data_IF_157163948330
#
_entry.id   IF_157163948330
#
_cell.length_a   1.000
_cell.length_b   1.000
_cell.length_c   1.000
_cell.angle_alpha   90.00
_cell.angle_beta   90.00
_cell.angle_gamma   90.00
#
_symmetry.space_group_name_H-M   'P 1'
#
loop_
_entity.id
_entity.type
_entity.pdbx_description
1 polymer ?
#
# COMPACT_ATOMS: atom_id res chain seq x y z
N UNK A 1 0.88 17.47 2.83
CA UNK A 1 0.92 15.61 2.52
C UNK A 1 1.43 15.07 4.22
N UNK A 2 0.58 14.64 4.16
CA UNK A 2 1.11 13.84 6.00
C UNK A 2 1.08 12.06 5.94
N UNK A 3 2.48 11.74 6.25
CA UNK A 3 2.66 10.59 5.84
C UNK A 3 2.31 10.08 7.84
N UNK A 4 1.99 8.55 7.68
CA UNK A 4 1.70 7.78 8.95
C UNK A 4 2.14 6.73 8.47
N UNK A 5 3.32 6.23 9.80
CA UNK A 5 4.02 5.09 9.69
C UNK A 5 3.11 3.74 10.12
N UNK A 6 3.61 3.30 9.29
CA UNK A 6 2.98 1.50 9.07
C UNK A 6 3.32 0.32 10.25
N UNK A 7 2.64 -0.22 11.08
CA UNK A 7 3.37 -0.96 11.84
C UNK A 7 2.70 -2.36 11.73
N UNK A 8 2.89 -3.43 11.12
CA UNK A 8 1.98 -4.74 11.14
C UNK A 8 1.75 -5.06 12.55
N UNK A 9 2.02 -5.20 13.53
CA UNK A 9 1.82 -5.79 14.45
C UNK A 9 0.71 -4.96 15.35
N UNK A 10 0.74 -3.99 14.88
CA UNK A 10 0.15 -2.96 16.16
C UNK A 10 -1.88 -2.93 15.48
N UNK A 11 -2.21 -3.36 14.18
CA UNK A 11 -3.09 -3.93 13.84
C UNK A 11 -4.18 -2.96 13.76
N UNK A 12 -5.15 -2.95 14.62
CA UNK A 12 -6.15 -2.31 14.61
C UNK A 12 -5.55 -0.18 15.56
N UNK A 13 -4.86 -0.33 16.48
CA UNK A 13 -4.44 0.00 16.96
C UNK A 13 -3.74 1.51 16.66
N UNK A 14 -3.32 1.61 15.50
CA UNK A 14 -2.70 2.55 14.56
C UNK A 14 -3.51 2.91 13.80
N UNK A 15 -3.37 4.13 13.03
CA UNK A 15 -4.58 5.16 12.43
C UNK A 15 -4.01 3.45 10.76
N UNK A 16 -5.36 3.60 10.22
CA UNK A 16 -5.28 2.94 8.92
C UNK A 16 -5.96 3.77 7.88
N UNK A 17 -5.46 3.58 6.19
CA UNK A 17 -6.08 4.18 5.61
C UNK A 17 -7.45 3.58 4.98
N UNK A 18 -8.43 4.28 4.08
CA UNK A 18 -9.29 3.80 3.84
C UNK A 18 -9.41 1.95 3.39
N UNK A 19 -10.39 1.52 3.33
CA UNK A 19 -10.45 -0.04 2.56
C UNK A 19 -10.40 -0.05 1.50
N UNK A 20 -9.38 -0.68 0.57
CA UNK A 20 -9.24 -0.75 -0.94
C UNK A 20 -9.31 0.86 -1.19
N UNK A 21 -8.70 1.90 -1.06
CA UNK A 21 -8.72 3.06 -1.74
C UNK A 21 -7.11 2.98 -2.02
N UNK A 22 -6.77 3.51 -2.77
CA UNK A 22 -5.43 3.69 -3.27
C UNK A 22 -4.84 4.58 -2.89
N UNK A 23 -3.61 4.89 -2.22
CA UNK A 23 -2.76 5.63 -1.63
C UNK A 23 -1.12 5.78 -1.89
N UNK A 24 -0.65 6.36 -1.93
CA UNK A 24 1.01 6.77 -1.88
C UNK A 24 1.66 5.52 -0.45
N UNK A 25 2.64 4.89 -1.05
CA UNK A 25 3.01 3.99 -0.07
C UNK A 25 4.82 4.17 -0.09
N UNK A 26 4.88 4.48 1.45
CA UNK A 26 6.67 3.74 1.19
C UNK A 26 7.14 3.29 1.50
N UNK A 27 8.12 2.20 0.40
CA UNK A 27 9.07 0.69 0.45
C UNK A 27 10.42 0.62 1.01
N UNK A 28 10.19 -0.09 2.25
CA UNK A 28 11.96 -0.10 2.87
C UNK A 28 12.58 -0.71 1.47
N UNK A 29 13.94 0.27 1.43
CA UNK A 29 14.89 -0.18 0.66
C UNK A 29 15.21 -1.81 0.37
N UNK A 30 15.21 -2.20 -0.93
CA UNK A 30 15.52 -3.72 -1.23
C UNK A 30 17.43 -3.85 -0.70
N UNK A 31 18.08 -2.67 -0.88
CA UNK A 31 19.22 -2.60 -0.75
C UNK A 31 19.61 -1.43 0.44
N UNK A 32 20.72 -1.64 1.44
CA UNK A 32 20.49 -0.52 2.37
C UNK A 32 21.76 0.84 1.46
N UNK A 33 22.00 0.68 0.11
CA UNK A 33 22.90 1.82 -0.53
C UNK A 33 22.10 2.23 -1.43
N UNK A 34 20.81 1.69 -1.53
CA UNK A 34 19.46 2.46 -2.22
C UNK A 34 18.79 3.20 -1.61
N UNK A 35 17.54 4.01 -2.23
CA UNK A 35 17.02 4.96 -1.17
C UNK A 35 15.34 4.08 -1.31
N UNK A 36 14.89 4.49 -0.19
CA UNK A 36 13.25 4.05 0.11
C UNK A 36 12.42 4.53 -1.09
N UNK A 37 11.78 3.51 -1.63
CA UNK A 37 10.92 3.55 -2.48
C UNK A 37 9.68 4.20 -2.15
N UNK A 38 8.88 5.24 -3.56
CA UNK A 38 7.48 5.25 -3.61
C UNK A 38 6.61 3.93 -4.43
N UNK A 39 5.40 4.08 -4.07
CA UNK A 39 4.67 3.30 -4.81
C UNK A 39 3.43 3.42 -4.53
N UNK A 40 2.53 3.11 -5.25
CA UNK A 40 0.73 3.44 -5.25
C UNK A 40 0.21 1.72 -4.63
N UNK A 41 -0.57 1.89 -3.75
CA UNK A 41 -1.21 0.30 -3.15
C UNK A 41 -2.20 0.93 -2.51
N UNK A 42 -2.98 -0.37 -1.71
CA UNK A 42 -3.89 -0.01 -1.02
C UNK A 42 -4.34 -0.49 0.16
N UNK A 43 -4.69 -0.70 1.38
CA UNK A 43 -4.64 -1.76 2.65
C UNK A 43 -6.51 -2.71 2.28
N UNK A 44 -5.58 -3.99 2.65
CA UNK A 44 -6.25 -5.22 2.74
C UNK A 44 -6.61 -5.60 4.25
N UNK A 45 -7.70 -6.92 4.61
CA UNK A 45 -6.93 -7.52 5.90
C UNK A 45 -7.07 -8.60 5.57
N UNK A 46 -5.87 -9.27 6.19
CA UNK A 46 -5.80 -11.08 5.96
C UNK A 46 -6.82 -11.61 6.33
N UNK A 47 -7.49 -12.29 5.63
CA UNK A 47 -9.18 -13.76 5.92
C UNK A 47 -10.11 -12.51 6.60
N UNK A 48 -10.04 -10.78 5.95
CA UNK A 48 -11.10 -10.20 6.89
C UNK A 48 -10.57 -9.77 8.31
N UNK A 49 -9.75 -10.27 8.94
CA UNK A 49 -8.88 -9.68 10.18
C UNK A 49 -8.27 -8.30 10.61
N UNK A 50 -9.20 -7.62 11.22
CA UNK A 50 -8.89 -6.07 11.43
C UNK A 50 -7.60 -6.00 12.25
N UNK A 51 -6.91 -7.08 12.79
CA UNK A 51 -5.92 -6.91 13.44
C UNK A 51 -4.57 -7.67 12.43
N UNK A 52 -4.94 -7.76 11.20
CA UNK A 52 -3.55 -8.41 10.71
C UNK A 52 -3.20 -7.33 8.94
N UNK A 53 -3.74 -6.08 8.85
CA UNK A 53 -3.53 -5.37 8.10
C UNK A 53 -2.78 -5.46 6.83
N UNK A 54 -2.47 -5.46 5.80
CA UNK A 54 -1.55 -5.49 5.27
C UNK A 54 -1.71 -4.33 3.75
N UNK A 55 -0.84 -4.18 2.74
CA UNK A 55 -0.72 -3.33 2.04
C UNK A 55 -0.74 -4.72 0.67
N UNK A 56 -1.63 -4.41 -0.23
CA UNK A 56 -1.27 -5.20 -1.53
C UNK A 56 -0.73 -3.58 -2.62
N UNK A 57 0.43 -3.74 -3.45
CA UNK A 57 1.09 -2.88 -4.09
C UNK A 57 1.17 -3.98 -5.31
N UNK A 58 0.29 -2.97 -6.70
CA UNK A 58 0.65 -3.83 -7.75
C UNK A 58 1.67 -3.89 -8.33
N UNK A 59 1.91 -4.71 -8.98
CA UNK A 59 3.89 -5.43 -9.65
C UNK A 59 4.87 -5.19 -9.28
N UNK A 60 4.77 -4.07 -7.37
CA UNK A 60 6.23 -4.38 -7.10
C UNK A 60 6.13 -4.68 -5.32
N UNK A 61 5.72 -5.79 -5.05
CA UNK A 61 5.68 -5.87 -3.68
C UNK A 61 7.08 -5.55 -3.04
N UNK A 62 6.94 -5.29 -1.68
CA UNK A 62 7.94 -5.19 -0.41
C UNK A 62 6.95 -4.87 0.70
N UNK A 63 8.15 -4.42 2.07
CA UNK A 63 7.96 -3.82 3.24
C UNK A 63 7.63 -2.70 3.52
N UNK A 64 6.12 -2.64 3.36
CA UNK A 64 5.66 -1.20 4.02
C UNK A 64 6.29 -0.14 4.99
N UNK A 65 6.36 0.88 5.19
CA UNK A 65 7.11 1.76 6.08
C UNK A 65 5.77 2.60 7.11
N UNK A 66 5.81 3.52 5.63
CA UNK A 66 4.81 4.48 5.70
C UNK A 66 4.02 4.53 4.60
N UNK A 67 2.43 5.44 4.84
CA UNK A 67 1.62 5.40 3.79
C UNK A 67 1.08 7.02 3.63
N UNK A 68 0.66 7.28 2.60
CA UNK A 68 -0.16 8.97 2.99
C UNK A 68 -1.63 8.92 1.77
N UNK A 69 -2.62 9.43 2.50
CA UNK A 69 -3.88 9.19 1.86
C UNK A 69 -4.21 10.84 0.75
N UNK A 70 -3.25 10.91 -0.26
CA UNK A 70 -2.85 12.24 -0.65
C UNK A 70 -3.80 11.79 -2.32
N UNK A 71 -4.05 10.80 -2.60
CA UNK A 71 -4.64 10.42 -4.15
C UNK A 71 -6.28 10.90 -4.16
N UNK A 72 -6.74 11.24 -5.18
CA UNK A 72 -7.93 11.85 -5.23
C UNK A 72 -9.13 10.57 -4.71
N UNK A 73 -10.47 10.80 -4.28
CA UNK A 73 -10.79 9.45 -4.05
C UNK A 73 -11.48 8.68 -5.63
N UNK A 74 -11.16 9.36 -6.88
CA UNK A 74 -11.68 8.49 -7.86
C UNK A 74 -10.21 8.16 -8.76
N UNK A 75 -8.81 8.19 -8.44
CA UNK A 75 -7.91 7.55 -8.73
C UNK A 75 -7.96 6.01 -8.27
N UNK A 76 -8.01 5.43 -10.07
CA UNK A 76 -7.72 4.48 -10.83
C UNK A 76 -6.62 4.12 -11.46
N UNK A 77 -6.07 2.80 -11.12
CA UNK A 77 -5.08 2.41 -11.81
C UNK A 77 -5.42 1.28 -12.74
N UNK A 78 -5.20 1.75 -13.96
CA UNK A 78 -5.65 0.65 -15.18
C UNK A 78 -4.19 -0.50 -15.29
N UNK A 79 -4.43 -1.65 -14.77
CA UNK A 79 -3.76 -2.60 -15.05
C UNK A 79 -3.97 -2.94 -16.69
N UNK A 80 -2.28 -2.52 -17.62
CA UNK A 80 -2.79 -2.40 -18.75
C UNK A 80 -1.84 -4.02 -19.05
N UNK A 81 -2.33 -5.10 -18.63
CA UNK A 81 -1.81 -6.27 -19.24
C UNK A 81 -3.72 -6.49 -19.67
N UNK A 82 -2.92 -6.07 -21.37
CA UNK A 82 -4.22 -6.71 -22.20
C UNK A 82 -4.28 -7.83 -22.13
N UNK A 83 -5.88 -7.90 -22.36
CA UNK A 83 -6.16 -9.33 -22.14
C UNK A 83 -6.26 -9.49 -23.84
N UNK A 84 -5.40 -10.02 -24.42
CA UNK A 84 -5.28 -11.01 -25.01
C UNK A 84 -6.23 -12.13 -25.22
N UNK A 85 -7.16 -12.26 -25.04
CA UNK A 85 -8.23 -13.46 -24.95
C UNK A 85 -7.73 -14.21 -26.28
N UNK A 86 -6.92 -15.18 -26.08
CA UNK A 86 -7.07 -16.31 -26.85
C UNK A 86 -8.29 -17.22 -26.93
#
# INVERSE_FOLDING_TARGET
MKWYNFNPTKGSRQKRPPIRKYVLVQLASIDKCLPEAIAVGYRKNAAGDKQSPYFVIPGIGGTVLRWCDCLPDNFTWSNMYSEEKT
#
